data_IF_274917887683
#
_entry.id   IF_274917887683
#
_cell.length_a   1.000
_cell.length_b   1.000
_cell.length_c   1.000
_cell.angle_alpha   90.00
_cell.angle_beta   90.00
_cell.angle_gamma   90.00
#
_symmetry.space_group_name_H-M   'P 1'
#
loop_
_entity.id
_entity.type
_entity.pdbx_description
1 polymer ?
#
# COMPACT_ATOMS: atom_id res chain seq x y z
N UNK A 1 18.76 -6.44 -33.94
CA UNK A 1 19.36 -5.65 -32.50
C UNK A 1 18.32 -6.05 -31.43
N UNK A 2 19.30 -6.80 -30.66
CA UNK A 2 18.37 -7.08 -29.28
C UNK A 2 17.44 -5.65 -28.37
N UNK A 3 16.30 -5.68 -27.84
CA UNK A 3 15.26 -5.22 -27.89
C UNK A 3 16.41 -4.51 -26.23
N UNK A 4 16.09 -2.86 -26.19
CA UNK A 4 16.98 -2.20 -25.07
C UNK A 4 16.34 -3.06 -24.21
N UNK A 5 17.09 -3.24 -23.28
CA UNK A 5 16.35 -3.92 -21.82
C UNK A 5 15.87 -2.74 -20.88
N UNK A 6 15.01 -2.67 -20.88
CA UNK A 6 14.03 -1.58 -19.86
C UNK A 6 14.70 -1.75 -18.24
N UNK A 7 15.18 -0.74 -17.77
CA UNK A 7 15.37 -0.75 -16.57
C UNK A 7 14.20 -1.14 -15.79
N UNK A 8 14.80 -2.58 -15.21
CA UNK A 8 13.83 -3.46 -14.23
C UNK A 8 13.33 -2.26 -12.86
N UNK A 9 11.83 -2.23 -12.95
CA UNK A 9 11.50 -1.22 -11.70
C UNK A 9 11.63 -2.28 -10.53
N UNK A 10 12.48 -1.92 -9.65
CA UNK A 10 12.94 -2.86 -8.54
C UNK A 10 11.70 -3.13 -7.37
N UNK A 11 11.41 -4.13 -7.32
CA UNK A 11 9.84 -3.82 -6.18
C UNK A 11 10.52 -3.23 -4.74
N UNK A 12 11.34 -3.67 -3.99
CA UNK A 12 11.62 -2.64 -3.04
C UNK A 12 11.45 -0.91 -3.49
N UNK A 13 12.01 -0.48 -4.17
CA UNK A 13 12.12 0.94 -4.68
C UNK A 13 10.71 1.10 -4.90
N UNK A 14 9.85 0.11 -5.48
CA UNK A 14 8.49 0.68 -5.41
C UNK A 14 7.62 1.17 -3.97
N UNK A 15 8.15 -0.40 -3.45
CA UNK A 15 7.53 -0.28 -1.54
C UNK A 15 7.89 0.85 -1.14
N UNK A 16 8.61 1.85 -1.10
CA UNK A 16 9.65 3.02 -0.88
C UNK A 16 8.23 3.87 -1.37
N UNK A 17 7.90 4.30 -2.48
CA UNK A 17 6.83 5.22 -2.73
C UNK A 17 5.49 4.82 -1.89
N UNK A 18 5.02 3.53 -1.38
CA UNK A 18 3.81 3.15 -1.33
C UNK A 18 3.80 3.56 0.30
N UNK A 19 5.25 3.65 1.00
CA UNK A 19 5.47 3.86 2.64
C UNK A 19 5.23 5.63 2.56
N UNK A 20 6.37 6.19 1.57
CA UNK A 20 6.16 8.01 1.29
C UNK A 20 4.92 8.30 1.16
N UNK A 21 3.73 7.92 0.52
CA UNK A 21 2.54 7.90 0.33
C UNK A 21 1.64 8.13 1.09
N UNK A 22 1.54 6.92 1.91
CA UNK A 22 1.16 6.74 3.43
C UNK A 22 1.31 7.76 4.16
N UNK A 23 2.44 8.02 4.51
CA UNK A 23 2.74 9.02 5.59
C UNK A 23 2.86 10.46 5.79
N UNK A 24 2.70 10.76 3.74
CA UNK A 24 2.48 12.31 3.41
C UNK A 24 1.27 12.61 3.56
N UNK A 25 0.20 11.48 3.53
CA UNK A 25 -1.00 11.37 3.32
C UNK A 25 -1.35 11.60 5.31
N UNK A 26 -0.83 10.93 6.15
CA UNK A 26 -1.01 10.64 7.14
C UNK A 26 -0.60 11.82 8.24
N UNK A 27 0.97 12.46 7.47
CA UNK A 27 1.29 13.82 8.10
C UNK A 27 0.32 14.80 7.78
N UNK A 28 -0.58 14.96 7.10
CA UNK A 28 -1.21 16.29 7.43
C UNK A 28 -2.29 16.29 8.77
N UNK A 29 -2.72 15.00 9.18
CA UNK A 29 -3.16 15.01 10.36
C UNK A 29 -2.81 14.77 11.77
N UNK A 30 -1.57 14.61 12.10
CA UNK A 30 -0.72 15.18 12.88
C UNK A 30 -0.70 16.13 13.74
N UNK A 31 -0.74 15.81 15.17
CA UNK A 31 -1.38 16.72 15.94
C UNK A 31 -2.62 17.44 16.27
N UNK A 32 -3.78 17.05 15.00
CA UNK A 32 -5.10 17.35 14.69
C UNK A 32 -6.10 16.73 15.70
N UNK A 33 -6.11 15.87 16.64
CA UNK A 33 -6.49 14.98 17.28
C UNK A 33 -7.92 14.16 16.59
N UNK A 34 -7.57 14.01 15.49
CA UNK A 34 -8.53 13.63 14.61
C UNK A 34 -7.68 12.19 13.77
N UNK A 35 -7.52 10.95 14.61
CA UNK A 35 -6.83 9.97 14.14
C UNK A 35 -7.71 8.84 13.16
N UNK A 36 -9.11 9.36 12.94
CA UNK A 36 -9.52 7.96 11.96
C UNK A 36 -9.27 8.42 10.55
N UNK A 37 -9.57 10.08 10.65
CA UNK A 37 -8.89 10.85 9.25
C UNK A 37 -7.96 11.27 8.41
N UNK A 38 -6.42 10.61 9.21
CA UNK A 38 -5.25 10.31 9.67
C UNK A 38 -4.82 8.87 9.30
N UNK A 39 -5.77 7.69 9.38
CA UNK A 39 -5.58 6.65 9.33
C UNK A 39 -6.18 6.26 7.89
N UNK A 40 -7.32 6.27 7.78
CA UNK A 40 -8.49 6.28 6.64
C UNK A 40 -7.23 7.02 5.39
N UNK A 41 -7.13 8.42 5.40
CA UNK A 41 -5.39 8.94 4.35
C UNK A 41 -4.47 8.67 3.83
N UNK A 42 -3.60 7.80 5.15
CA UNK A 42 -3.26 6.71 4.87
C UNK A 42 -3.19 5.66 4.04
N UNK A 43 -4.10 4.82 4.56
CA UNK A 43 -5.32 3.53 3.54
C UNK A 43 -5.05 4.02 2.93
N UNK A 44 -6.23 4.97 2.15
CA UNK A 44 -6.16 5.58 0.78
C UNK A 44 -5.36 5.53 -0.58
N UNK A 45 -4.31 6.34 0.51
CA UNK A 45 -2.88 6.73 -0.27
C UNK A 45 -2.07 5.63 -0.90
N UNK A 46 -1.59 4.52 0.34
CA UNK A 46 -1.32 3.45 0.30
C UNK A 46 -1.87 2.44 -0.32
N UNK A 47 -3.17 2.44 -0.96
CA UNK A 47 -3.87 1.31 -1.28
C UNK A 47 -3.77 1.72 -3.04
N UNK A 48 -3.59 3.36 -3.10
CA UNK A 48 -3.58 3.72 -4.72
C UNK A 48 -2.20 3.83 -4.99
N UNK A 49 -0.97 3.82 -4.38
CA UNK A 49 -0.04 3.48 -4.80
C UNK A 49 0.41 2.06 -5.18
N UNK A 50 -0.46 0.62 -4.48
CA UNK A 50 0.24 -0.19 -4.59
C UNK A 50 -0.51 -0.54 -5.73
N UNK A 51 -1.72 -0.06 -6.49
CA UNK A 51 -2.50 -0.59 -7.73
C UNK A 51 -1.06 -0.58 -8.47
N UNK A 52 -0.01 0.70 -8.71
CA UNK A 52 0.27 0.58 -9.80
C UNK A 52 1.88 -0.39 -9.63
N UNK A 53 2.23 -1.20 -8.92
CA UNK A 53 2.86 -1.68 -8.24
C UNK A 53 3.24 -2.63 -9.32
N UNK A 54 4.13 -3.47 -9.98
CA UNK A 54 4.86 -4.52 -11.05
C UNK A 54 4.49 -5.69 -10.14
N UNK A 55 3.29 -6.31 -9.42
CA UNK A 55 3.39 -7.42 -8.45
C UNK A 55 1.41 -8.34 -8.76
N UNK A 56 1.64 -9.41 -8.23
CA UNK A 56 0.17 -9.96 -8.01
C UNK A 56 0.05 -10.32 -6.76
N UNK A 57 0.07 -9.36 -5.97
CA UNK A 57 0.36 -9.68 -4.24
C UNK A 57 -1.30 -9.79 -3.82
N UNK A 58 -0.88 -10.49 -2.72
CA UNK A 58 -2.38 -10.80 -1.92
C UNK A 58 -2.06 -10.43 -0.60
N UNK A 59 -3.04 -9.45 -0.39
CA UNK A 59 -3.04 -9.11 1.82
C UNK A 59 -3.27 -10.75 2.28
N UNK A 60 -2.24 -10.75 2.96
CA UNK A 60 -2.09 -11.75 4.49
C UNK A 60 -2.09 -11.26 5.62
N UNK A 61 -2.52 -10.15 5.76
CA UNK A 61 -2.22 -8.92 7.31
C UNK A 61 -2.34 -7.33 6.65
N UNK A 62 -3.48 -7.14 7.43
CA UNK A 62 -4.53 -5.56 6.99
C UNK A 62 -5.18 -5.38 7.97
N UNK A 63 -5.77 -4.41 7.26
CA UNK A 63 -6.65 -3.54 8.09
C UNK A 63 -8.21 -4.26 8.93
N UNK A 64 -8.08 -5.68 8.28
CA UNK A 64 -9.29 -6.48 9.21
C UNK A 64 -9.67 -7.11 7.76
N UNK A 65 -10.78 -7.68 8.66
CA UNK A 65 -11.51 -8.79 7.60
C UNK A 65 -12.22 -7.84 6.56
N UNK A 66 -12.42 -8.12 5.23
CA UNK A 66 -13.77 -7.52 4.29
C UNK A 66 -14.82 -7.17 4.86
N UNK A 67 -15.04 -7.61 6.01
CA UNK A 67 -16.61 -7.00 6.49
C UNK A 67 -16.48 -5.81 7.31
N UNK A 68 -15.15 -5.82 7.57
CA UNK A 68 -14.61 -5.01 8.56
C UNK A 68 -13.92 -3.91 8.32
N UNK A 69 -12.88 -3.58 6.93
CA UNK A 69 -12.43 -3.06 6.12
C UNK A 69 -12.68 -2.78 4.97
N UNK A 70 -12.97 -1.72 4.29
CA UNK A 70 -12.98 -1.71 2.90
C UNK A 70 -12.24 -1.27 2.03
N UNK A 71 -11.14 -1.19 2.24
CA UNK A 71 -9.64 -1.51 1.73
C UNK A 71 -8.34 -1.97 2.75
N UNK A 72 -7.43 -2.58 1.84
CA UNK A 72 -6.11 -3.65 2.59
C UNK A 72 -6.92 -4.13 3.49
N UNK A 73 -7.90 -5.15 3.45
CA UNK A 73 -8.67 -6.02 4.01
C UNK A 73 -7.69 -7.70 3.81
N UNK A 74 -7.63 -8.61 4.91
CA UNK A 74 -7.12 -10.11 4.62
C UNK A 74 -8.06 -10.28 3.04
N UNK A 75 -7.02 -10.88 2.38
CA UNK A 75 -7.44 -11.92 1.14
C UNK A 75 -7.68 -10.73 -0.15
N UNK A 76 -7.47 -9.41 0.01
CA UNK A 76 -7.38 -8.30 -1.09
C UNK A 76 -6.68 -8.67 -2.01
N UNK A 77 -6.46 -8.26 -3.14
CA UNK A 77 -6.01 -8.50 -4.30
C UNK A 77 -4.64 -6.83 -4.73
N UNK A 78 -3.77 -6.77 -5.26
CA UNK A 78 -3.25 -5.66 -4.83
C UNK A 78 -1.95 -5.75 -6.20
N UNK A 79 -1.37 -4.77 -6.51
CA UNK A 79 -0.52 -4.38 -7.65
C UNK A 79 -1.43 -4.62 -9.13
N UNK A 80 -0.46 -5.06 -10.11
CA UNK A 80 -1.55 -4.91 -11.52
C UNK A 80 -1.42 -6.27 -12.19
N UNK A 81 -1.21 -6.97 -11.22
CA UNK A 81 -1.56 -8.54 -11.61
C UNK A 81 0.04 -9.09 -12.66
N UNK A 82 0.63 -8.41 -12.78
CA UNK A 82 1.92 -9.07 -13.12
C UNK A 82 2.90 -9.22 -11.72
N UNK A 83 3.87 -10.27 -12.43
CA UNK A 83 4.68 -11.10 -11.46
C UNK A 83 5.40 -9.99 -11.02
N UNK A 84 6.24 -10.23 -9.00
CA UNK A 84 6.01 -11.98 -8.65
C UNK A 84 4.94 -12.29 -8.06
N UNK A 85 4.26 -13.04 -7.68
CA UNK A 85 3.26 -13.26 -6.76
C UNK A 85 3.98 -13.12 -5.44
N UNK A 86 3.01 -12.49 -4.62
CA UNK A 86 3.68 -11.97 -2.99
C UNK A 86 2.75 -11.84 -2.39
N UNK A 87 2.94 -12.76 -0.85
CA UNK A 87 1.81 -12.39 -0.16
C UNK A 87 2.35 -11.10 0.87
N UNK A 88 1.72 -9.89 1.41
CA UNK A 88 1.20 -9.00 1.72
C UNK A 88 1.18 -8.51 2.86
N UNK A 89 2.11 -7.89 3.69
CA UNK A 89 1.57 -7.58 5.27
C UNK A 89 1.58 -5.75 5.02
N UNK A 90 0.41 -5.40 5.76
CA UNK A 90 0.34 -3.71 5.57
C UNK A 90 -0.38 -3.11 7.08
N UNK A 91 0.83 -2.14 7.07
CA UNK A 91 0.18 -1.39 8.63
C UNK A 91 0.20 0.38 8.03
N UNK A 92 -0.83 0.99 7.46
CA UNK A 92 -0.34 2.67 6.73
C UNK A 92 -0.27 3.42 8.02
N UNK A 93 -0.60 3.11 9.15
CA UNK A 93 -0.37 3.85 10.45
C UNK A 93 -0.24 2.80 11.82
N UNK A 94 1.38 2.47 11.88
CA UNK A 94 1.43 2.24 13.02
C UNK A 94 1.75 3.17 14.31
N UNK A 95 0.68 3.52 14.76
CA UNK A 95 0.90 3.57 16.16
C UNK A 95 -0.56 5.25 16.06
N UNK A 96 -1.72 4.89 15.58
CA UNK A 96 -2.81 6.09 15.73
C UNK A 96 -3.06 6.82 17.30
N UNK A 97 -2.32 6.41 17.83
CA UNK A 97 -2.45 7.19 19.07
C UNK A 97 -2.33 8.08 19.95
#
# INVERSE_FOLDING_TARGET
>A
MAPAEKPDRNLALELVRVTEAAALAAGRWMGLGNRNAGDQAAVDAMRLVLNTVDMDGTIVIGEGEKDQAPMLYNGERIGNGNPPQVDVAVDPIDGTR
#
